data_IF_667836411637
#
_entry.id   IF_667836411637
#
_cell.length_a   1.000
_cell.length_b   1.000
_cell.length_c   1.000
_cell.angle_alpha   90.00
_cell.angle_beta   90.00
_cell.angle_gamma   90.00
#
_symmetry.space_group_name_H-M   'P 1'
#
loop_
_entity.id
_entity.type
_entity.pdbx_description
1 polymer ?
#
# COMPACT_ATOMS: atom_id res chain seq x y z
N UNK A 1 -34.42 9.14 -11.38
CA UNK A 1 -32.57 9.33 -12.44
C UNK A 1 -31.19 9.43 -11.80
N UNK A 2 -31.45 10.40 -10.39
CA UNK A 2 -30.33 10.75 -9.54
C UNK A 2 -29.38 9.46 -9.40
N UNK A 3 -30.23 8.30 -8.61
CA UNK A 3 -29.64 6.91 -7.91
C UNK A 3 -29.15 6.73 -9.26
N UNK A 4 -29.32 6.62 -10.51
CA UNK A 4 -28.87 5.81 -11.69
C UNK A 4 -27.60 6.30 -12.63
N UNK A 5 -27.43 8.22 -12.09
CA UNK A 5 -26.05 8.63 -12.19
C UNK A 5 -25.39 8.42 -11.14
N UNK A 6 -26.22 8.63 -9.87
CA UNK A 6 -24.74 8.15 -8.83
C UNK A 6 -24.69 6.56 -9.11
N UNK A 7 -24.86 6.01 -9.02
CA UNK A 7 -24.62 4.36 -9.31
C UNK A 7 -23.73 4.32 -10.33
N UNK A 8 -23.56 4.99 -11.69
CA UNK A 8 -23.04 4.81 -12.66
C UNK A 8 -21.33 5.38 -12.55
N UNK A 9 -21.33 6.42 -11.69
CA UNK A 9 -20.32 7.69 -11.30
C UNK A 9 -19.42 6.30 -10.22
N UNK A 10 -20.09 5.94 -9.67
CA UNK A 10 -19.38 4.69 -8.27
C UNK A 10 -19.18 3.52 -9.14
N UNK A 11 -19.96 2.80 -10.28
CA UNK A 11 -19.00 1.67 -10.86
C UNK A 11 -18.18 2.64 -12.03
N UNK A 12 -18.16 3.77 -12.49
CA UNK A 12 -16.72 3.87 -13.03
C UNK A 12 -16.00 4.10 -12.21
N UNK A 13 -15.50 4.84 -11.27
CA UNK A 13 -14.55 4.84 -10.17
C UNK A 13 -13.66 3.15 -10.07
N UNK A 14 -14.91 3.03 -9.10
CA UNK A 14 -14.48 1.59 -8.94
C UNK A 14 -13.59 0.69 -10.46
N UNK A 15 -14.72 1.06 -11.69
CA UNK A 15 -13.82 0.64 -12.88
C UNK A 15 -12.65 0.74 -12.84
N UNK A 16 -12.21 1.85 -13.04
CA UNK A 16 -10.54 2.33 -13.13
C UNK A 16 -9.47 2.14 -12.38
N UNK A 17 -10.28 2.20 -10.60
CA UNK A 17 -9.27 1.40 -9.92
C UNK A 17 -9.04 0.10 -10.28
N UNK A 18 -10.21 -0.89 -10.25
CA UNK A 18 -9.90 -2.33 -10.40
C UNK A 18 -9.26 -3.31 -11.81
N UNK A 19 -9.34 -2.24 -12.51
CA UNK A 19 -9.55 -2.48 -14.07
C UNK A 19 -7.67 -2.97 -13.94
N UNK A 20 -7.00 -1.89 -14.17
CA UNK A 20 -5.39 -2.39 -13.92
C UNK A 20 -5.23 -4.27 -13.44
N UNK A 21 -5.70 -3.84 -11.99
CA UNK A 21 -5.43 -4.79 -10.87
C UNK A 21 -6.30 -6.39 -11.84
N UNK A 22 -7.20 -6.14 -12.66
CA UNK A 22 -8.27 -7.38 -13.09
C UNK A 22 -6.53 -7.79 -14.33
N UNK A 23 -6.34 -6.74 -14.81
CA UNK A 23 -5.16 -6.99 -16.37
C UNK A 23 -4.44 -7.66 -15.59
N UNK A 24 -3.88 -7.47 -14.17
CA UNK A 24 -2.55 -7.81 -13.82
C UNK A 24 -2.90 -9.33 -13.58
N UNK A 25 -4.02 -9.17 -13.39
CA UNK A 25 -4.53 -11.16 -12.86
C UNK A 25 -5.20 -11.97 -14.19
N UNK A 26 -5.07 -11.38 -14.95
CA UNK A 26 -5.19 -11.87 -16.32
C UNK A 26 -4.07 -12.40 -17.18
N UNK A 27 -2.78 -11.72 -17.05
CA UNK A 27 -1.36 -11.20 -17.47
C UNK A 27 -0.81 -12.20 -16.33
N UNK A 28 -1.18 -12.92 -15.03
CA UNK A 28 -0.30 -13.37 -14.19
C UNK A 28 -0.71 -15.06 -14.79
N UNK A 29 -1.76 -15.10 -15.61
CA UNK A 29 -2.00 -16.63 -15.74
C UNK A 29 -1.38 -17.09 -17.45
N UNK A 30 -0.63 -15.81 -17.92
CA UNK A 30 -0.04 -16.06 -19.13
C UNK A 30 1.19 -16.59 -19.39
N UNK A 31 1.62 -17.43 -20.57
CA UNK A 31 2.39 -18.43 -20.72
C UNK A 31 3.75 -17.55 -20.85
N UNK A 32 3.74 -16.03 -21.38
CA UNK A 32 5.22 -15.22 -21.89
C UNK A 32 5.38 -14.75 -20.25
N UNK A 33 6.88 -14.78 -20.76
CA UNK A 33 7.99 -14.45 -20.12
C UNK A 33 7.95 -12.96 -19.94
N UNK A 34 7.98 -12.17 -21.29
CA UNK A 34 8.56 -10.94 -21.20
C UNK A 34 7.21 -10.15 -22.07
N UNK A 35 6.73 -10.90 -22.29
CA UNK A 35 5.41 -10.24 -23.51
C UNK A 35 4.52 -9.95 -23.24
N UNK A 36 3.51 -8.69 -23.69
CA UNK A 36 2.44 -7.98 -23.39
C UNK A 36 1.39 -9.12 -24.74
N UNK A 37 2.07 -10.15 -25.74
CA UNK A 37 1.18 -10.57 -26.37
C UNK A 37 0.73 -12.02 -25.45
N UNK A 38 -0.53 -12.47 -25.68
CA UNK A 38 -1.07 -13.52 -24.82
C UNK A 38 -0.90 -14.98 -25.83
N UNK A 39 0.24 -15.42 -25.07
CA UNK A 39 0.53 -16.78 -25.72
C UNK A 39 -0.34 -18.40 -25.19
N UNK A 40 -1.39 -18.11 -24.24
CA UNK A 40 -1.98 -19.34 -23.62
C UNK A 40 -2.46 -18.97 -22.21
N UNK A 41 -3.28 -19.88 -21.99
CA UNK A 41 -3.88 -20.03 -20.30
C UNK A 41 -1.99 -20.97 -19.71
N UNK A 42 -1.71 -20.51 -18.48
CA UNK A 42 -0.49 -21.12 -18.04
C UNK A 42 -0.63 -21.24 -16.47
N UNK A 43 -0.49 -21.93 -15.68
CA UNK A 43 -0.03 -22.17 -14.71
C UNK A 43 1.23 -21.99 -14.12
N UNK A 44 1.97 -21.67 -14.95
CA UNK A 44 3.66 -22.29 -14.30
C UNK A 44 4.09 -21.16 -13.66
N UNK A 45 3.80 -20.12 -13.56
CA UNK A 45 4.68 -18.99 -12.33
C UNK A 45 3.93 -19.53 -11.43
N UNK A 46 2.61 -20.43 -10.81
CA UNK A 46 2.16 -20.34 -10.03
C UNK A 46 2.78 -21.59 -8.85
N UNK A 47 3.65 -22.72 -10.26
CA UNK A 47 4.33 -23.72 -9.70
C UNK A 47 5.57 -23.58 -9.04
N UNK A 48 6.07 -22.41 -10.36
CA UNK A 48 7.58 -21.44 -9.71
C UNK A 48 7.57 -21.10 -8.94
N UNK A 49 6.67 -20.28 -8.41
CA UNK A 49 6.45 -19.50 -6.79
C UNK A 49 6.82 -20.18 -5.82
N UNK A 50 5.51 -21.36 -5.76
CA UNK A 50 5.63 -22.72 -4.75
C UNK A 50 7.45 -23.11 -4.72
N UNK A 51 8.40 -22.92 -5.79
CA UNK A 51 9.53 -23.56 -5.27
C UNK A 51 10.61 -22.69 -5.19
N UNK A 52 10.40 -20.91 -5.27
CA UNK A 52 11.01 -20.15 -4.90
C UNK A 52 10.95 -19.98 -3.69
N UNK A 53 12.10 -20.85 -2.66
CA UNK A 53 12.12 -20.44 -0.94
C UNK A 53 12.58 -18.34 -1.09
N UNK A 54 13.03 -18.11 -1.87
CA UNK A 54 13.85 -16.90 -1.67
C UNK A 54 12.65 -15.77 -1.72
N UNK A 55 11.84 -16.03 -3.06
CA UNK A 55 10.48 -15.06 -2.85
C UNK A 55 9.92 -15.11 -1.71
N UNK A 56 9.41 -16.39 -1.38
CA UNK A 56 8.51 -16.58 0.24
C UNK A 56 9.47 -16.13 1.30
N UNK A 57 11.10 -16.04 1.48
CA UNK A 57 11.68 -15.24 2.83
C UNK A 57 11.46 -13.70 2.25
N UNK A 58 11.38 -13.31 0.95
CA UNK A 58 11.34 -11.65 1.10
C UNK A 58 9.87 -11.87 1.41
N UNK A 59 8.68 -12.06 0.93
CA UNK A 59 7.31 -12.14 1.32
C UNK A 59 7.27 -11.96 2.75
N UNK A 60 7.97 -13.01 3.73
CA UNK A 60 7.56 -12.87 5.02
C UNK A 60 8.36 -11.85 5.85
N UNK A 61 9.38 -11.53 5.14
CA UNK A 61 10.16 -10.78 5.33
C UNK A 61 9.47 -9.37 5.84
N UNK A 62 8.89 -8.95 4.63
CA UNK A 62 7.65 -8.17 4.28
C UNK A 62 6.61 -7.54 4.95
N UNK A 63 5.97 -8.98 5.41
CA UNK A 63 4.53 -8.58 6.61
C UNK A 63 5.25 -8.81 8.10
N UNK A 64 6.33 -9.40 8.00
CA UNK A 64 6.77 -9.06 9.65
C UNK A 64 7.14 -7.79 9.49
N UNK A 65 7.82 -7.26 8.71
CA UNK A 65 8.52 -5.59 9.02
C UNK A 65 6.86 -4.75 8.92
N UNK A 66 6.20 -5.11 7.86
CA UNK A 66 4.84 -4.15 7.99
C UNK A 66 4.27 -4.69 9.33
N UNK A 67 4.36 -5.31 10.11
CA UNK A 67 3.03 -5.86 10.83
C UNK A 67 3.70 -4.98 12.14
N UNK A 68 5.24 -4.96 12.22
CA UNK A 68 6.31 -4.52 13.27
C UNK A 68 5.93 -3.09 13.39
N UNK A 69 6.21 -2.57 11.85
CA UNK A 69 6.33 -1.35 11.76
C UNK A 69 5.33 -0.98 12.21
N UNK A 70 4.07 -0.87 11.73
CA UNK A 70 2.63 -0.79 11.77
C UNK A 70 1.95 -0.49 13.27
N UNK A 71 2.32 -1.53 13.59
CA UNK A 71 1.76 -1.52 15.46
C UNK A 71 3.06 -0.47 16.38
N UNK A 72 4.05 -0.46 15.77
CA UNK A 72 5.27 0.36 16.75
C UNK A 72 4.30 1.86 16.29
N UNK A 73 4.11 1.97 15.06
CA UNK A 73 3.86 3.19 14.90
C UNK A 73 2.03 3.70 14.94
N UNK A 74 1.45 2.79 14.94
CA UNK A 74 -0.06 3.25 15.65
C UNK A 74 -0.14 3.34 17.31
N UNK A 75 0.43 3.03 17.98
CA UNK A 75 1.17 2.66 19.67
C UNK A 75 1.28 3.88 19.44
N UNK A 76 2.99 4.70 19.35
CA UNK A 76 3.68 6.18 19.37
C UNK A 76 2.44 7.35 18.53
N UNK A 77 2.54 6.82 17.48
CA UNK A 77 0.77 7.56 17.19
C UNK A 77 -0.34 8.22 17.82
N UNK A 78 -1.16 6.85 18.75
CA UNK A 78 -2.21 6.68 19.40
C UNK A 78 -1.11 7.74 20.82
N UNK A 79 -0.46 7.08 21.48
CA UNK A 79 0.61 8.07 22.84
C UNK A 79 0.42 9.55 22.18
N UNK A 80 1.05 10.03 21.08
CA UNK A 80 1.17 11.46 20.70
C UNK A 80 -0.06 12.19 20.94
N UNK A 81 -0.82 11.63 20.09
CA UNK A 81 -2.55 11.89 19.99
C UNK A 81 -2.94 12.29 21.50
N UNK A 82 -2.81 11.18 21.69
CA UNK A 82 -3.54 11.14 23.52
C UNK A 82 -2.85 12.65 24.14
N UNK A 83 -1.43 12.51 24.06
CA UNK A 83 -1.21 13.38 24.76
C UNK A 83 -1.04 15.62 24.59
N UNK A 84 -1.15 15.19 22.88
CA UNK A 84 -1.85 17.06 22.34
C UNK A 84 -3.25 16.96 22.94
N UNK A 85 -4.42 16.11 23.02
CA UNK A 85 -5.44 16.19 22.97
C UNK A 85 -6.09 16.37 24.81
N UNK A 86 -5.06 15.54 25.85
CA UNK A 86 -5.73 16.01 26.86
C UNK A 86 -4.81 17.42 27.80
N UNK A 87 -3.58 17.63 26.79
CA UNK A 87 -2.82 18.47 27.82
C UNK A 87 -2.46 19.56 26.83
N UNK A 88 -3.71 20.27 26.28
CA UNK A 88 -3.27 21.56 25.26
C UNK A 88 -2.33 22.57 25.56
N UNK A 89 -1.41 22.56 24.68
CA UNK A 89 -0.80 24.08 25.11
C UNK A 89 -0.33 24.49 23.93
N UNK A 90 0.05 25.74 23.57
CA UNK A 90 -0.51 26.63 22.26
C UNK A 90 0.81 26.60 21.74
N UNK A 91 1.76 26.55 22.52
CA UNK A 91 3.28 26.63 21.68
C UNK A 91 4.17 25.30 21.99
N UNK A 92 3.80 24.60 22.46
CA UNK A 92 4.58 22.95 22.21
C UNK A 92 3.54 22.15 21.38
N UNK A 93 2.27 22.41 21.05
CA UNK A 93 1.86 21.70 20.23
C UNK A 93 1.79 21.89 18.96
N UNK A 94 2.21 23.84 18.69
CA UNK A 94 2.96 24.13 17.50
C UNK A 94 3.78 23.72 16.70
N UNK A 95 4.62 23.26 17.77
CA UNK A 95 6.49 23.11 17.69
C UNK A 95 6.53 21.43 17.22
N UNK A 96 5.67 20.76 17.81
CA UNK A 96 5.44 19.37 17.29
C UNK A 96 4.45 18.73 16.66
N UNK A 97 3.51 19.49 16.19
CA UNK A 97 2.95 19.40 14.88
C UNK A 97 3.73 19.63 13.30
N UNK A 98 4.65 21.08 13.93
CA UNK A 98 5.06 21.20 12.76
C UNK A 98 6.62 20.30 12.65
N UNK A 99 6.86 19.67 13.44
CA UNK A 99 8.29 18.95 13.36
C UNK A 99 7.33 17.72 12.59
N UNK A 100 6.48 17.23 12.87
CA UNK A 100 5.83 15.92 11.91
C UNK A 100 5.30 16.06 10.60
N UNK A 101 5.21 17.09 10.48
CA UNK A 101 4.46 17.70 9.20
C UNK A 101 5.87 17.68 8.31
N UNK A 102 6.85 18.62 8.72
CA UNK A 102 8.26 18.47 8.29
C UNK A 102 9.05 17.40 7.83
N UNK A 103 9.00 16.45 8.69
CA UNK A 103 8.93 14.24 8.36
C UNK A 103 7.93 13.90 7.31
N UNK A 104 6.78 14.21 7.16
CA UNK A 104 6.07 13.74 6.19
C UNK A 104 6.92 14.73 4.63
N UNK A 105 6.83 15.53 5.00
CA UNK A 105 7.31 16.09 3.81
C UNK A 105 8.74 16.33 3.07
N UNK A 106 9.83 15.41 3.91
CA UNK A 106 10.54 15.37 3.61
C UNK A 106 10.75 13.55 2.97
N UNK A 107 11.48 13.99 1.59
CA UNK A 107 11.57 12.79 0.72
C UNK A 107 12.34 11.88 1.15
N UNK A 108 11.70 10.47 1.23
CA UNK A 108 12.54 9.27 1.44
C UNK A 108 13.61 8.59 1.08
N UNK A 109 13.91 9.38 -0.36
CA UNK A 109 15.06 9.45 -1.39
C UNK A 109 16.15 10.03 -0.31
N UNK A 110 16.06 11.27 0.38
CA UNK A 110 17.08 12.08 0.80
C UNK A 110 17.54 11.88 2.38
N UNK A 111 16.36 10.37 2.88
CA UNK A 111 17.11 9.75 3.98
C UNK A 111 18.26 8.14 4.07
N UNK A 112 17.87 8.14 2.69
CA UNK A 112 18.17 6.68 2.23
C UNK A 112 19.70 6.43 1.89
N UNK A 113 20.66 7.44 1.40
CA UNK A 113 21.81 7.79 0.76
C UNK A 113 22.85 8.25 2.05
#
# INVERSE_FOLDING_TARGET
>A
MKSLLQKGYISLVYGLLYIPIFVLILYSVNDARFSLQWHGFSMQWYTELMQDKALWAAFLHSIYLGVTASLISTVSGLLACVSLFLHPSNTRDTYFYTTLLLLIIIPDLVLGI
#
